data_IF_034415067890
#
_entry.id   IF_034415067890
#
_cell.length_a   1.000
_cell.length_b   1.000
_cell.length_c   1.000
_cell.angle_alpha   90.00
_cell.angle_beta   90.00
_cell.angle_gamma   90.00
#
_symmetry.space_group_name_H-M   'P 1'
#
loop_
_entity.id
_entity.type
_entity.pdbx_description
1 polymer ?
#
# COMPACT_ATOMS: atom_id res chain seq x y z
N UNK A 1 -9.17 -5.42 -2.51
CA UNK A 1 -10.74 -7.16 -2.31
C UNK A 1 -10.64 -7.02 -0.65
N UNK A 2 -11.92 -7.68 -0.22
CA UNK A 2 -11.94 -8.10 1.42
C UNK A 2 -10.18 -9.46 1.31
N UNK A 3 -9.61 -9.41 2.69
CA UNK A 3 -8.45 -10.09 2.95
C UNK A 3 -9.67 -11.57 2.83
N UNK A 4 -8.58 -12.67 2.16
CA UNK A 4 -9.38 -14.31 2.19
C UNK A 4 -9.29 -14.80 3.59
N UNK A 5 -8.59 -13.91 4.57
CA UNK A 5 -8.66 -14.42 6.37
C UNK A 5 -10.09 -14.15 6.80
N UNK A 6 -10.68 -13.12 6.49
CA UNK A 6 -12.21 -12.42 6.93
C UNK A 6 -13.11 -13.50 5.90
N UNK A 7 -12.97 -13.51 4.79
CA UNK A 7 -14.05 -13.74 3.93
C UNK A 7 -14.30 -13.46 2.33
N UNK A 8 -15.49 -13.46 1.95
CA UNK A 8 -15.88 -12.39 0.01
C UNK A 8 -16.00 -11.24 0.48
N UNK A 9 -16.22 -10.88 -0.66
CA UNK A 9 -16.81 -9.71 -1.10
C UNK A 9 -19.06 -9.71 -0.31
N UNK A 10 -19.39 -10.93 -0.81
CA UNK A 10 -20.58 -11.45 -0.17
C UNK A 10 -20.34 -11.40 0.87
N UNK A 11 -20.10 -11.80 1.80
CA UNK A 11 -20.05 -12.04 3.65
C UNK A 11 -19.97 -10.57 4.11
N UNK A 12 -18.92 -9.39 3.37
CA UNK A 12 -19.03 -7.77 3.75
C UNK A 12 -20.44 -7.30 3.55
N UNK A 13 -21.10 -7.74 2.17
CA UNK A 13 -22.59 -7.26 2.02
C UNK A 13 -23.33 -7.72 2.66
N UNK A 14 -23.22 -9.10 2.82
CA UNK A 14 -23.62 -9.72 3.92
C UNK A 14 -23.80 -8.50 5.74
N UNK A 15 -22.64 -8.59 6.53
CA UNK A 15 -22.36 -7.75 7.19
C UNK A 15 -22.79 -6.30 7.44
N UNK A 16 -22.74 -6.09 6.19
CA UNK A 16 -23.48 -4.32 5.82
C UNK A 16 -24.99 -4.41 5.56
N UNK A 17 -25.43 -5.06 5.49
CA UNK A 17 -27.07 -4.99 4.80
C UNK A 17 -27.15 -5.43 6.95
N UNK A 18 -26.64 -6.57 7.75
CA UNK A 18 -27.08 -7.25 8.94
C UNK A 18 -27.21 -5.97 9.87
N UNK A 19 -25.95 -4.51 9.52
CA UNK A 19 -25.51 -3.59 10.33
C UNK A 19 -26.55 -2.50 10.04
N UNK A 20 -27.01 -2.82 8.77
CA UNK A 20 -28.16 -1.79 8.42
C UNK A 20 -29.63 -2.07 9.38
N UNK A 21 -30.16 -2.81 8.66
CA UNK A 21 -31.32 -3.57 9.65
C UNK A 21 -31.53 -3.15 11.15
N UNK A 22 -30.20 -3.17 11.67
CA UNK A 22 -30.07 -2.79 13.59
C UNK A 22 -29.91 -1.46 13.60
N UNK A 23 -29.69 -0.08 12.81
CA UNK A 23 -29.39 1.42 12.86
C UNK A 23 -27.90 1.48 13.05
N UNK A 24 -27.40 -0.05 12.78
CA UNK A 24 -25.89 0.40 12.96
C UNK A 24 -24.90 0.86 11.57
N UNK A 25 -23.72 1.76 11.96
CA UNK A 25 -23.78 2.45 10.73
C UNK A 25 -21.80 1.72 10.66
N UNK A 26 -21.39 1.20 9.76
CA UNK A 26 -20.37 0.59 9.47
C UNK A 26 -19.29 2.03 8.87
N UNK A 27 -17.81 2.07 9.77
CA UNK A 27 -17.30 3.03 9.35
C UNK A 27 -15.46 2.14 8.99
N UNK A 28 -15.43 2.14 7.70
CA UNK A 28 -13.83 1.83 6.92
C UNK A 28 -12.61 2.41 7.23
N UNK A 29 -11.27 1.94 7.56
CA UNK A 29 -10.12 2.20 7.52
C UNK A 29 -9.93 2.62 5.95
N UNK A 30 -9.16 3.63 5.78
CA UNK A 30 -8.65 4.20 4.91
C UNK A 30 -7.04 4.80 4.67
N UNK A 31 -6.41 3.39 4.11
CA UNK A 31 -4.68 3.71 4.13
C UNK A 31 -4.22 4.14 2.98
N UNK A 32 -4.38 5.40 2.57
CA UNK A 32 -3.74 5.59 1.67
C UNK A 32 -2.36 6.63 1.57
N UNK A 33 -1.97 6.37 2.44
CA UNK A 33 -0.47 6.66 2.50
C UNK A 33 0.42 6.07 1.82
N UNK A 34 0.01 4.80 2.10
CA UNK A 34 1.56 3.56 1.39
C UNK A 34 0.65 2.50 1.08
N UNK A 35 0.80 1.67 0.01
CA UNK A 35 0.18 0.73 -0.10
C UNK A 35 1.52 -0.68 -0.19
N UNK A 36 0.92 -1.66 0.09
CA UNK A 36 1.86 -3.11 -0.26
C UNK A 36 2.60 -3.30 -1.16
N UNK A 37 4.01 -4.01 -0.87
CA UNK A 37 5.18 -3.53 -2.15
C UNK A 37 4.07 -4.65 -3.04
N UNK A 38 2.86 -5.77 -2.91
CA UNK A 38 3.11 -6.83 -3.57
C UNK A 38 1.57 -5.85 -4.50
N UNK A 39 1.13 -4.90 -4.30
CA UNK A 39 0.41 -3.76 -5.04
C UNK A 39 0.80 -3.91 -6.75
N UNK A 40 -0.39 -4.48 -7.68
CA UNK A 40 -0.12 -3.79 -8.54
C UNK A 40 0.30 -2.66 -9.08
N UNK A 41 0.04 -1.69 -8.61
CA UNK A 41 1.02 0.02 -8.84
C UNK A 41 2.02 -0.43 -8.83
N UNK A 42 2.38 -1.14 -7.15
CA UNK A 42 3.91 -0.63 -7.09
C UNK A 42 4.57 -1.59 -7.89
N UNK A 43 4.26 -3.22 -7.98
CA UNK A 43 4.70 -4.03 -9.27
C UNK A 43 5.06 -3.76 -10.37
N UNK A 44 4.14 -2.82 -11.16
CA UNK A 44 4.50 -2.08 -12.45
C UNK A 44 5.26 -1.07 -12.40
N UNK A 45 5.12 0.13 -10.84
CA UNK A 45 6.56 1.13 -11.03
C UNK A 45 7.67 0.27 -10.74
N UNK A 46 7.92 -0.67 -10.08
CA UNK A 46 9.16 -1.49 -9.78
C UNK A 46 9.69 -2.04 -11.35
N UNK A 47 8.58 -2.64 -11.81
CA UNK A 47 9.13 -3.51 -13.02
C UNK A 47 9.70 -2.77 -14.41
N UNK A 48 8.91 -1.65 -14.29
CA UNK A 48 9.04 -0.82 -15.48
C UNK A 48 9.23 0.47 -14.87
N UNK A 49 10.07 1.73 -15.40
CA UNK A 49 10.78 3.06 -15.07
C UNK A 49 10.01 3.83 -15.87
N UNK A 50 9.34 3.01 -16.90
CA UNK A 50 8.54 4.42 -18.08
C UNK A 50 7.26 3.64 -17.60
N UNK A 51 6.71 3.11 -16.68
CA UNK A 51 5.10 2.25 -15.96
C UNK A 51 4.60 3.98 -16.23
N UNK A 52 3.48 4.07 -16.11
CA UNK A 52 2.35 4.98 -15.60
C UNK A 52 1.96 5.60 -14.33
N UNK A 53 2.39 4.02 -13.82
CA UNK A 53 2.67 4.17 -12.52
C UNK A 53 3.88 4.43 -11.51
N UNK A 54 4.91 4.70 -11.96
CA UNK A 54 6.15 4.85 -11.47
C UNK A 54 6.11 6.09 -10.71
N UNK A 55 5.33 7.44 -10.98
CA UNK A 55 5.35 8.30 -10.02
C UNK A 55 4.34 8.30 -8.93
N UNK A 56 3.71 7.00 -8.80
CA UNK A 56 2.70 7.03 -7.23
C UNK A 56 3.77 6.78 -6.09
N UNK A 57 4.99 6.49 -6.65
CA UNK A 57 6.12 5.59 -5.56
C UNK A 57 7.28 6.96 -5.60
N UNK A 58 7.88 7.09 -4.40
CA UNK A 58 9.38 7.76 -3.92
C UNK A 58 10.41 6.77 -4.19
N UNK A 59 10.26 7.35 -5.51
CA UNK A 59 11.98 7.09 -6.57
C UNK A 59 12.86 7.98 -6.15
N UNK A 60 14.45 7.88 -5.78
CA UNK A 60 15.26 8.97 -5.70
C UNK A 60 16.82 8.29 -5.68
N UNK A 61 17.91 8.65 -6.46
CA UNK A 61 18.75 8.48 -6.47
C UNK A 61 19.95 8.34 -5.60
N UNK A 62 20.44 7.47 -5.19
CA UNK A 62 21.56 7.56 -4.23
C UNK A 62 22.58 8.77 -4.12
N UNK A 63 22.92 9.56 -3.38
CA UNK A 63 23.79 10.21 -2.73
C UNK A 63 25.01 9.87 -1.88
N UNK A 64 25.86 10.14 -2.87
CA UNK A 64 27.61 10.37 -2.27
C UNK A 64 27.97 8.55 -2.02
N UNK A 65 26.98 7.31 -2.72
CA UNK A 65 27.28 6.04 -2.53
C UNK A 65 26.28 5.69 -1.55
N UNK A 66 25.24 6.15 -0.63
CA UNK A 66 24.52 6.27 0.17
C UNK A 66 23.42 6.24 -0.11
N UNK A 67 22.27 6.06 1.05
CA UNK A 67 21.05 6.33 0.74
C UNK A 67 20.67 8.00 0.09
N UNK A 68 19.49 8.38 -0.70
CA UNK A 68 19.16 9.28 -0.98
C UNK A 68 19.35 11.01 0.26
N UNK A 69 19.20 10.45 1.36
CA UNK A 69 19.05 11.13 2.88
C UNK A 69 19.32 10.27 4.28
N UNK A 70 19.48 10.93 5.21
CA UNK A 70 19.02 9.99 6.56
C UNK A 70 17.49 9.88 6.83
N UNK A 71 16.62 9.84 6.39
CA UNK A 71 15.72 9.72 6.84
C UNK A 71 15.20 8.21 7.27
N UNK A 72 14.89 7.79 8.62
CA UNK A 72 14.62 6.70 9.82
C UNK A 72 13.37 6.05 9.24
N UNK A 73 13.04 4.61 9.14
CA UNK A 73 11.68 4.28 9.04
C UNK A 73 11.37 3.68 10.39
N UNK A 74 9.58 4.14 10.27
CA UNK A 74 9.08 4.02 11.65
C UNK A 74 9.42 2.44 12.32
N UNK A 75 9.33 1.30 11.84
CA UNK A 75 9.85 0.07 11.67
C UNK A 75 11.34 0.07 11.78
N UNK A 76 12.01 0.80 12.09
CA UNK A 76 13.43 0.60 12.59
C UNK A 76 14.19 0.72 11.14
N UNK A 77 15.65 1.10 11.11
CA UNK A 77 16.46 1.29 9.59
C UNK A 77 16.40 2.40 8.84
N UNK A 78 16.97 2.26 7.71
CA UNK A 78 16.35 3.55 6.55
C UNK A 78 15.21 2.98 6.22
N UNK A 79 14.52 4.55 5.63
CA UNK A 79 13.55 4.94 5.04
C UNK A 79 13.26 4.69 3.68
N UNK A 80 14.64 3.98 3.00
CA UNK A 80 15.09 3.62 1.75
C UNK A 80 15.22 2.15 1.62
N UNK A 81 14.58 1.56 0.87
CA UNK A 81 15.18 0.59 0.14
C UNK A 81 15.99 0.84 -1.06
N UNK A 82 16.70 -0.19 -1.71
CA UNK A 82 17.37 -0.30 -2.83
C UNK A 82 16.40 -1.04 -3.86
N UNK A 83 16.24 -0.67 -5.21
CA UNK A 83 15.64 -1.61 -6.18
C UNK A 83 16.44 -2.56 -6.18
N UNK A 84 16.45 -3.42 -6.41
CA UNK A 84 17.25 -4.41 -6.94
C UNK A 84 17.04 -4.78 -8.60
N UNK A 85 18.38 -4.70 -9.27
CA UNK A 85 18.23 -4.76 -11.15
C UNK A 85 17.48 -6.46 -11.25
#
# INVERSE_FOLDING_TARGET
>A
AIDPAYGTMDDFEALLAAAHVRDIRIVMDIVVNHTSTEHAWFKSALGDKNSPYRDYYIWRDPVNGGVPNNWQSKFGGSAWELEQA
#
